data_IF_250244046872
#
_entry.id   IF_250244046872
#
_cell.length_a   1.000
_cell.length_b   1.000
_cell.length_c   1.000
_cell.angle_alpha   90.00
_cell.angle_beta   90.00
_cell.angle_gamma   90.00
#
_symmetry.space_group_name_H-M   'P 1'
#
loop_
_entity.id
_entity.type
_entity.pdbx_description
1 polymer ?
#
# COMPACT_ATOMS: atom_id res chain seq x y z
N UNK A 1 -30.22 18.32 -13.98
CA UNK A 1 -31.88 17.85 -13.53
C UNK A 1 -32.23 16.41 -14.66
N UNK A 2 -32.26 17.31 -16.22
CA UNK A 2 -33.45 16.47 -16.88
C UNK A 2 -32.49 15.03 -17.21
N UNK A 3 -31.52 14.93 -17.36
CA UNK A 3 -30.21 13.68 -17.69
C UNK A 3 -30.38 12.64 -16.18
N UNK A 4 -30.41 13.22 -15.11
CA UNK A 4 -31.02 12.43 -13.82
C UNK A 4 -32.10 11.76 -13.91
N UNK A 5 -33.17 12.34 -14.22
CA UNK A 5 -34.16 11.94 -14.73
C UNK A 5 -34.77 10.81 -15.73
N UNK A 6 -33.85 11.24 -17.15
CA UNK A 6 -33.81 10.40 -17.97
C UNK A 6 -33.19 8.73 -17.28
N UNK A 7 -32.23 8.64 -16.76
CA UNK A 7 -31.52 7.57 -16.30
C UNK A 7 -32.26 6.74 -15.09
N UNK A 8 -33.43 7.56 -14.16
CA UNK A 8 -34.38 7.30 -13.10
C UNK A 8 -35.24 6.33 -14.08
N UNK A 9 -35.76 7.11 -14.88
CA UNK A 9 -36.58 6.41 -15.96
C UNK A 9 -35.92 4.97 -16.68
N UNK A 10 -34.95 5.08 -17.22
CA UNK A 10 -34.18 3.50 -18.20
C UNK A 10 -34.01 2.19 -16.49
N UNK A 11 -33.43 3.20 -15.35
CA UNK A 11 -33.69 2.17 -14.72
C UNK A 11 -35.19 1.14 -14.02
N UNK A 12 -35.87 2.26 -13.86
CA UNK A 12 -36.96 1.74 -13.80
C UNK A 12 -37.91 0.55 -15.04
N UNK A 13 -37.02 0.91 -16.08
CA UNK A 13 -38.00 -0.34 -17.45
C UNK A 13 -36.81 -1.27 -16.99
N UNK A 14 -35.36 -1.32 -16.65
CA UNK A 14 -34.93 -2.32 -16.71
C UNK A 14 -35.06 -3.49 -15.80
N UNK A 15 -35.51 -2.98 -14.56
CA UNK A 15 -36.55 -3.47 -13.32
C UNK A 15 -37.80 -4.23 -14.08
N UNK A 16 -38.56 -3.39 -14.70
CA UNK A 16 -39.57 -3.96 -15.29
C UNK A 16 -39.38 -5.37 -16.86
N UNK A 17 -38.29 -5.32 -16.94
CA UNK A 17 -37.90 -6.01 -18.18
C UNK A 17 -37.60 -7.57 -18.45
N UNK A 18 -37.14 -8.35 -16.61
CA UNK A 18 -36.59 -9.47 -16.67
C UNK A 18 -37.74 -9.53 -15.70
N UNK A 19 -39.06 -10.76 -16.04
CA UNK A 19 -39.90 -11.62 -15.04
C UNK A 19 -41.19 -10.96 -14.99
N UNK A 20 -41.81 -9.88 -15.39
CA UNK A 20 -42.65 -9.86 -15.31
C UNK A 20 -43.89 -10.75 -15.15
N UNK A 21 -44.18 -11.39 -15.71
CA UNK A 21 -45.49 -12.78 -15.99
C UNK A 21 -44.99 -14.07 -15.24
N UNK A 22 -43.72 -14.29 -14.53
CA UNK A 22 -43.13 -15.43 -14.23
C UNK A 22 -43.28 -15.55 -12.58
N UNK A 23 -44.96 -15.30 -12.30
CA UNK A 23 -45.13 -15.91 -10.50
C UNK A 23 -44.06 -17.02 -10.13
N UNK A 24 -43.37 -17.12 -9.30
CA UNK A 24 -42.54 -18.18 -8.51
C UNK A 24 -43.70 -18.81 -7.71
N UNK A 25 -43.54 -20.25 -7.88
CA UNK A 25 -44.37 -21.36 -6.71
C UNK A 25 -43.26 -21.00 -5.61
N UNK A 26 -44.10 -20.35 -4.49
CA UNK A 26 -43.46 -20.77 -3.20
C UNK A 26 -43.62 -22.25 -2.63
N UNK A 27 -42.33 -22.90 -2.72
CA UNK A 27 -42.21 -24.54 -1.90
C UNK A 27 -41.86 -24.63 -0.68
N UNK A 28 -42.07 -25.12 0.16
CA UNK A 28 -41.39 -25.45 1.64
C UNK A 28 -40.44 -26.55 1.16
N UNK A 29 -39.63 -26.51 1.52
CA UNK A 29 -38.57 -27.64 1.21
C UNK A 29 -38.04 -27.97 2.43
N UNK A 30 -38.30 -29.22 3.25
CA UNK A 30 -37.83 -29.06 4.86
C UNK A 30 -38.77 -27.92 5.84
N UNK A 31 -37.49 -26.57 6.13
CA UNK A 31 -38.00 -25.52 7.28
C UNK A 31 -37.78 -24.26 6.23
N UNK A 32 -37.37 -24.08 4.98
CA UNK A 32 -36.81 -22.76 4.40
C UNK A 32 -38.17 -22.72 3.31
N UNK A 33 -38.64 -21.83 3.15
CA UNK A 33 -39.27 -21.43 1.94
C UNK A 33 -38.27 -21.09 0.79
N UNK A 34 -38.58 -21.86 -0.40
CA UNK A 34 -38.02 -21.29 -1.18
C UNK A 34 -38.42 -20.84 -2.49
N UNK A 35 -38.37 -19.98 -3.67
CA UNK A 35 -39.18 -19.57 -4.47
C UNK A 35 -38.32 -20.26 -5.48
N UNK A 36 -39.37 -21.22 -5.90
CA UNK A 36 -38.79 -22.63 -7.31
C UNK A 36 -39.95 -22.07 -8.74
N UNK A 37 -39.16 -22.03 -9.58
CA UNK A 37 -39.94 -22.12 -11.00
C UNK A 37 -40.66 -23.27 -11.33
N UNK A 38 -41.63 -23.12 -12.09
CA UNK A 38 -42.71 -24.38 -12.38
C UNK A 38 -41.48 -25.61 -13.22
N UNK A 39 -42.54 -26.63 -13.44
CA UNK A 39 -41.06 -27.70 -14.13
C UNK A 39 -41.00 -27.07 -15.50
N UNK A 40 -41.70 -26.46 -16.27
CA UNK A 40 -42.06 -25.65 -17.25
C UNK A 40 -41.02 -24.72 -17.41
N UNK A 41 -41.86 -23.45 -16.81
CA UNK A 41 -40.47 -22.29 -16.64
C UNK A 41 -38.80 -23.30 -16.68
N UNK A 42 -38.81 -23.95 -15.37
CA UNK A 42 -37.27 -24.50 -15.35
C UNK A 42 -37.03 -25.15 -16.68
N UNK A 43 -37.89 -25.99 -17.20
CA UNK A 43 -37.62 -26.55 -18.58
C UNK A 43 -37.12 -25.34 -19.74
N UNK A 44 -37.83 -24.20 -20.04
CA UNK A 44 -37.90 -23.13 -20.79
C UNK A 44 -36.17 -23.03 -20.30
N UNK A 45 -35.67 -22.78 -19.24
CA UNK A 45 -34.33 -21.81 -18.70
C UNK A 45 -33.25 -22.35 -19.17
N UNK A 46 -33.79 -24.33 -18.98
CA UNK A 46 -32.29 -25.09 -19.49
C UNK A 46 -32.35 -25.18 -21.18
N UNK A 47 -33.47 -24.84 -21.65
CA UNK A 47 -33.41 -25.19 -22.86
C UNK A 47 -32.89 -23.72 -23.65
N UNK A 48 -32.78 -22.64 -22.98
CA UNK A 48 -32.45 -21.45 -23.92
C UNK A 48 -30.77 -21.52 -23.34
N UNK A 49 -30.56 -21.86 -22.06
CA UNK A 49 -28.78 -22.12 -21.77
C UNK A 49 -28.20 -23.42 -22.22
N UNK A 50 -29.05 -24.24 -22.49
CA UNK A 50 -28.71 -25.48 -23.40
C UNK A 50 -28.63 -25.23 -24.94
N UNK A 51 -28.94 -23.98 -25.64
CA UNK A 51 -29.20 -23.51 -27.19
C UNK A 51 -28.17 -22.33 -27.11
N UNK A 52 -27.39 -22.47 -25.68
CA UNK A 52 -25.90 -21.07 -25.96
C UNK A 52 -26.64 -20.04 -26.07
N UNK A 53 -27.47 -19.63 -26.15
CA UNK A 53 -28.03 -18.05 -26.17
C UNK A 53 -27.68 -16.81 -25.43
N UNK A 54 -26.87 -17.13 -24.01
CA UNK A 54 -26.23 -16.99 -23.01
C UNK A 54 -24.55 -16.61 -23.12
N UNK A 55 -24.06 -17.43 -23.88
CA UNK A 55 -22.51 -18.15 -24.23
C UNK A 55 -21.79 -16.82 -24.58
N UNK A 56 -22.08 -16.19 -25.18
CA UNK A 56 -21.51 -15.04 -25.37
C UNK A 56 -21.45 -13.70 -24.78
N UNK A 57 -22.47 -13.44 -23.91
CA UNK A 57 -22.59 -12.66 -22.93
C UNK A 57 -21.90 -13.00 -21.83
N UNK A 58 -21.94 -14.28 -21.14
CA UNK A 58 -21.02 -14.97 -20.39
C UNK A 58 -19.33 -14.41 -20.80
N UNK A 59 -19.22 -14.86 -21.59
CA UNK A 59 -17.72 -14.71 -22.39
C UNK A 59 -17.19 -13.38 -22.41
N UNK A 60 -18.18 -12.95 -22.63
CA UNK A 60 -17.89 -10.94 -22.70
C UNK A 60 -17.83 -10.47 -21.64
N UNK A 61 -18.36 -11.07 -20.56
CA UNK A 61 -18.34 -10.46 -18.94
C UNK A 61 -17.03 -11.14 -18.68
N UNK A 62 -16.92 -12.30 -18.70
CA UNK A 62 -15.51 -12.99 -18.19
C UNK A 62 -14.40 -12.08 -18.59
N UNK A 63 -14.38 -11.99 -19.87
CA UNK A 63 -13.34 -11.17 -20.73
C UNK A 63 -13.19 -10.05 -20.55
N UNK A 64 -14.25 -8.98 -19.87
CA UNK A 64 -14.27 -7.76 -19.37
C UNK A 64 -13.89 -8.03 -17.72
N UNK A 65 -13.80 -8.67 -17.22
CA UNK A 65 -13.50 -9.12 -16.11
C UNK A 65 -12.01 -9.70 -15.86
N UNK A 66 -11.42 -10.70 -17.01
CA UNK A 66 -9.97 -10.46 -17.17
C UNK A 66 -9.54 -9.62 -16.92
N UNK A 67 -9.54 -9.06 -18.45
CA UNK A 67 -9.27 -7.26 -18.51
C UNK A 67 -8.62 -6.64 -17.17
N UNK A 68 -10.17 -6.42 -16.04
CA UNK A 68 -10.20 -5.79 -15.05
C UNK A 68 -8.72 -6.42 -14.35
N UNK A 69 -8.71 -7.37 -14.02
CA UNK A 69 -7.81 -8.19 -13.21
C UNK A 69 -6.76 -8.48 -13.47
N UNK A 70 -6.00 -8.00 -14.97
CA UNK A 70 -4.95 -7.96 -15.36
C UNK A 70 -4.51 -5.93 -15.23
N UNK A 71 -5.31 -5.53 -15.66
CA UNK A 71 -5.51 -3.92 -15.31
C UNK A 71 -4.46 -3.47 -13.90
N UNK A 72 -5.27 -4.26 -13.22
CA UNK A 72 -5.51 -4.15 -11.38
C UNK A 72 -3.70 -5.02 -11.21
N UNK A 73 -3.35 -6.22 -11.77
CA UNK A 73 -2.23 -6.49 -11.66
C UNK A 73 -1.48 -5.71 -11.95
N UNK A 74 -1.02 -5.01 -13.41
CA UNK A 74 -0.27 -4.39 -13.77
C UNK A 74 -0.23 -2.96 -12.56
N UNK A 75 -0.83 -2.45 -12.11
CA UNK A 75 -0.83 -1.19 -11.12
C UNK A 75 -0.42 -2.00 -10.35
N UNK A 76 -0.92 -3.19 -9.31
CA UNK A 76 -0.34 -3.46 -8.62
C UNK A 76 1.58 -3.81 -8.39
N UNK A 77 1.69 -4.27 -9.82
CA UNK A 77 3.23 -4.84 -9.51
C UNK A 77 4.05 -3.17 -9.92
N UNK A 78 3.02 -2.12 -10.17
CA UNK A 78 4.21 -0.81 -10.99
C UNK A 78 4.13 -0.49 -9.52
N UNK A 79 3.25 -0.34 -8.01
CA UNK A 79 2.81 0.27 -7.10
C UNK A 79 4.37 -0.51 -6.10
N UNK A 80 4.30 -1.92 -6.42
CA UNK A 80 5.30 -2.42 -5.89
C UNK A 80 7.00 -2.36 -6.21
N UNK A 81 7.19 -1.96 -7.53
CA UNK A 81 8.15 -1.54 -8.12
C UNK A 81 8.62 -0.19 -7.23
N UNK A 82 7.76 0.80 -7.04
CA UNK A 82 7.75 2.20 -6.77
C UNK A 82 8.28 1.85 -5.08
N UNK A 83 7.93 1.01 -4.72
CA UNK A 83 8.08 0.99 -2.99
C UNK A 83 9.21 0.01 -2.61
N UNK A 84 9.55 -0.54 -3.40
CA UNK A 84 10.75 -1.54 -3.39
C UNK A 84 12.00 -0.86 -3.92
N UNK A 85 12.05 0.52 -5.17
CA UNK A 85 13.02 1.58 -5.10
C UNK A 85 13.02 2.60 -4.23
N UNK A 86 11.59 2.66 -2.61
CA UNK A 86 11.63 3.78 -1.78
C UNK A 86 12.72 2.67 -0.94
N UNK A 87 12.28 1.65 -0.57
CA UNK A 87 13.15 0.94 0.37
C UNK A 87 14.80 0.95 0.33
N UNK A 88 15.11 0.81 -1.24
CA UNK A 88 15.99 0.68 -1.14
C UNK A 88 17.17 2.08 -0.84
N UNK A 89 16.57 3.56 -1.92
CA UNK A 89 16.55 4.46 -1.38
C UNK A 89 17.23 4.91 0.10
N UNK A 90 16.11 4.46 0.94
CA UNK A 90 15.94 4.52 2.32
C UNK A 90 17.36 3.66 3.13
N UNK A 91 17.51 2.61 2.40
CA UNK A 91 18.83 1.70 2.93
C UNK A 91 19.73 2.63 2.60
N UNK A 92 19.97 2.94 1.44
CA UNK A 92 21.26 3.91 0.90
C UNK A 92 21.57 5.05 2.01
N UNK A 93 20.45 5.88 2.05
CA UNK A 93 20.56 7.30 2.90
C UNK A 93 21.12 6.84 4.44
N UNK A 94 20.32 5.40 5.03
CA UNK A 94 20.89 4.74 6.08
C UNK A 94 21.85 4.58 6.41
N UNK A 95 22.64 3.85 5.03
CA UNK A 95 24.11 4.03 4.80
C UNK A 95 25.02 4.64 5.26
N UNK A 96 24.81 5.67 4.00
CA UNK A 96 25.29 7.34 4.47
C UNK A 96 25.38 8.01 5.68
N UNK A 97 24.41 7.88 6.00
CA UNK A 97 24.14 8.85 7.81
C UNK A 97 24.93 7.82 8.78
N UNK A 98 25.29 6.07 8.40
CA UNK A 98 26.06 5.31 9.55
C UNK A 98 27.48 6.14 9.19
N UNK A 99 27.88 6.25 7.64
CA UNK A 99 29.40 6.18 7.22
C UNK A 99 29.42 8.08 7.66
N UNK A 100 28.72 9.12 8.04
CA UNK A 100 28.94 10.30 8.37
C UNK A 100 28.86 10.34 9.63
N UNK A 101 28.43 9.31 10.69
CA UNK A 101 28.38 8.60 11.82
C UNK A 101 29.63 8.41 12.29
N UNK A 102 30.29 7.83 11.54
CA UNK A 102 31.68 7.00 11.66
C UNK A 102 32.88 8.39 11.78
N UNK A 103 32.50 9.12 10.40
CA UNK A 103 33.64 10.37 10.19
C UNK A 103 33.31 11.07 11.40
N UNK A 104 32.44 11.79 11.66
CA UNK A 104 31.85 12.28 13.05
C UNK A 104 33.02 11.89 14.51
N UNK A 105 32.22 10.40 14.36
CA UNK A 105 32.94 10.39 16.19
C UNK A 105 34.36 10.06 15.92
N UNK A 106 35.09 9.67 14.30
CA UNK A 106 36.62 9.36 14.77
C UNK A 106 36.92 11.52 14.71
N UNK A 107 36.35 11.87 14.49
CA UNK A 107 36.66 13.49 14.32
C UNK A 107 36.51 14.45 15.71
N UNK A 108 35.35 13.81 16.63
CA UNK A 108 35.48 13.88 17.89
C UNK A 108 36.58 13.28 18.78
N UNK A 109 36.97 12.11 18.43
CA UNK A 109 37.84 11.11 19.48
C UNK A 109 39.44 12.04 18.94
N UNK A 110 39.40 12.76 17.83
CA UNK A 110 40.87 13.53 17.37
C UNK A 110 40.60 14.70 17.94
N UNK A 111 39.77 15.64 18.17
CA UNK A 111 39.78 16.83 18.83
C UNK A 111 39.32 16.42 20.74
N UNK A 112 38.90 15.47 21.09
CA UNK A 112 39.10 15.02 22.22
C UNK A 112 40.69 14.99 22.87
N UNK A 113 41.63 13.94 21.71
CA UNK A 113 43.06 13.81 22.26
C UNK A 113 43.70 15.70 22.06
N UNK A 114 43.23 16.20 20.99
CA UNK A 114 43.79 17.42 21.24
C UNK A 114 43.31 18.34 22.11
N UNK A 115 42.19 18.40 22.67
CA UNK A 115 42.05 19.39 24.27
C UNK A 115 42.57 18.69 25.26
N UNK A 116 42.85 17.33 25.04
CA UNK A 116 43.57 16.68 26.21
C UNK A 116 45.48 17.20 26.44
N UNK A 117 45.45 17.17 25.53
CA UNK A 117 47.05 17.80 24.69
C UNK A 117 46.91 19.17 25.30
N UNK A 118 46.26 20.08 24.80
CA UNK A 118 46.37 21.17 25.04
C UNK A 118 45.69 21.71 26.70
N UNK A 119 45.13 20.97 27.24
CA UNK A 119 44.70 21.09 28.51
C UNK A 119 46.31 21.01 29.33
N UNK A 120 46.86 19.36 28.89
CA UNK A 120 48.28 19.10 29.51
C UNK A 120 49.21 20.28 29.42
N UNK A 121 49.41 20.45 28.32
CA UNK A 121 50.48 21.88 27.84
C UNK A 121 50.28 23.35 28.91
N UNK A 122 49.19 23.87 29.06
CA UNK A 122 48.89 25.01 29.77
C UNK A 122 48.55 24.44 31.47
N UNK A 123 48.92 23.49 31.95
CA UNK A 123 48.94 22.79 33.05
C UNK A 123 50.62 22.83 33.19
N UNK A 124 51.56 21.99 32.07
CA UNK A 124 52.56 22.31 32.80
C UNK A 124 53.50 24.11 32.15
N UNK A 125 52.47 24.28 31.50
CA UNK A 125 53.10 25.82 31.38
C UNK A 125 53.10 26.45 33.18
N UNK A 126 51.32 26.34 33.23
CA UNK A 126 51.20 26.86 34.58
C UNK A 126 52.20 26.10 35.96
N UNK A 127 52.75 25.06 36.11
CA UNK A 127 53.51 24.69 36.77
C UNK A 127 54.86 25.21 36.98
N UNK A 128 55.32 25.55 35.49
CA UNK A 128 56.37 25.98 35.35
C UNK A 128 56.54 27.46 35.66
N UNK A 129 55.74 28.36 35.13
CA UNK A 129 55.71 29.61 35.82
C UNK A 129 55.43 29.73 37.56
N UNK A 130 54.85 29.53 38.13
CA UNK A 130 54.79 28.84 40.01
C UNK A 130 56.41 28.53 39.86
N UNK A 131 57.11 27.72 39.73
CA UNK A 131 58.56 27.30 40.22
C UNK A 131 59.02 28.12 39.34
N UNK A 132 59.43 29.02 38.50
CA UNK A 132 59.96 30.65 38.42
C UNK A 132 59.40 31.69 39.19
N UNK A 133 58.57 31.56 39.45
CA UNK A 133 58.31 32.96 40.13
C UNK A 133 58.77 32.40 41.77
N UNK A 134 58.56 31.20 42.22
CA UNK A 134 59.03 30.96 43.84
C UNK A 134 60.57 31.46 44.11
N UNK A 135 61.15 31.08 42.58
CA UNK A 135 62.50 31.21 42.65
C UNK A 135 63.03 32.37 42.84
N UNK A 136 62.41 33.15 42.08
CA UNK A 136 62.23 34.08 41.93
C UNK A 136 61.99 35.33 43.43
N UNK A 137 61.11 34.76 44.35
CA UNK A 137 60.65 35.21 45.65
C UNK A 137 61.78 34.72 46.53
N UNK A 138 62.41 33.61 46.52
CA UNK A 138 62.93 32.97 47.34
C UNK A 138 64.91 33.62 47.40
N UNK A 139 64.62 34.32 46.17
CA UNK A 139 66.06 34.70 46.01
C UNK A 139 66.66 36.08 46.33
#
# INVERSE_FOLDING_TARGET
MKKLRLFIIFLMMSYMCFSQNLKPIVQQIKTDKRFCFSIEQSRFIAKKLQINIYQDSIIDRLTIENKRWQSLLFKKDSIDISFTKKVHNLELINENKNEALNLLNESLKTKDKEIKRGKFHKLLLGSGLLIMTGILITK
#
